data_IF_789070384723
#
_entry.id   IF_789070384723
#
_cell.length_a   1.000
_cell.length_b   1.000
_cell.length_c   1.000
_cell.angle_alpha   90.00
_cell.angle_beta   90.00
_cell.angle_gamma   90.00
#
_symmetry.space_group_name_H-M   'P 1'
#
loop_
_entity.id
_entity.type
_entity.pdbx_description
1 polymer ?
#
# COMPACT_ATOMS: atom_id res chain seq x y z
N UNK A 1 -34.62 -13.18 -21.51
CA UNK A 1 -32.97 -13.21 -22.02
C UNK A 1 -32.13 -12.60 -20.33
N UNK A 2 -31.59 -13.52 -19.68
CA UNK A 2 -31.34 -13.59 -18.22
C UNK A 2 -30.00 -12.45 -17.59
N UNK A 3 -30.58 -11.94 -17.06
CA UNK A 3 -29.80 -11.05 -16.29
C UNK A 3 -28.50 -10.49 -16.40
N UNK A 4 -27.80 -12.03 -15.95
CA UNK A 4 -26.35 -12.14 -16.18
C UNK A 4 -25.62 -11.50 -17.78
N UNK A 5 -26.25 -11.70 -18.64
CA UNK A 5 -26.00 -11.17 -20.10
C UNK A 5 -26.12 -9.49 -20.37
N UNK A 6 -27.20 -9.30 -19.75
CA UNK A 6 -27.49 -7.72 -19.42
C UNK A 6 -26.24 -7.23 -18.57
N UNK A 7 -26.07 -7.71 -17.82
CA UNK A 7 -24.54 -7.39 -16.80
C UNK A 7 -23.45 -7.53 -17.57
N UNK A 8 -23.04 -8.38 -18.16
CA UNK A 8 -21.61 -8.51 -19.32
C UNK A 8 -22.19 -7.27 -20.04
N UNK A 9 -23.32 -7.51 -20.70
CA UNK A 9 -23.06 -6.36 -21.66
C UNK A 9 -22.98 -5.03 -21.64
N UNK A 10 -23.58 -4.18 -20.45
CA UNK A 10 -23.40 -3.39 -19.70
C UNK A 10 -21.85 -3.49 -19.37
N UNK A 11 -21.01 -4.31 -18.43
CA UNK A 11 -19.76 -4.02 -18.14
C UNK A 11 -18.82 -4.11 -19.21
N UNK A 12 -19.25 -4.65 -20.67
CA UNK A 12 -18.34 -4.07 -21.76
C UNK A 12 -18.48 -2.68 -22.17
N UNK A 13 -20.11 -2.71 -22.42
CA UNK A 13 -20.55 -1.14 -23.01
C UNK A 13 -19.59 0.13 -22.11
N UNK A 14 -19.57 0.10 -20.96
CA UNK A 14 -18.98 0.87 -19.84
C UNK A 14 -17.39 0.81 -19.71
N UNK A 15 -16.73 0.03 -21.03
CA UNK A 15 -15.34 0.20 -21.10
C UNK A 15 -14.26 -1.17 -19.58
N UNK A 16 -15.44 -1.80 -18.92
CA UNK A 16 -15.19 -2.13 -17.42
C UNK A 16 -13.87 -3.21 -18.01
N UNK A 17 -13.20 -3.82 -18.58
CA UNK A 17 -12.45 -4.28 -18.78
C UNK A 17 -10.85 -3.18 -19.22
N UNK A 18 -11.10 -2.63 -20.01
CA UNK A 18 -9.87 -0.79 -19.89
C UNK A 18 -9.59 -0.06 -18.73
N UNK A 19 -10.69 -0.06 -17.76
CA UNK A 19 -11.01 0.84 -16.65
C UNK A 19 -10.26 -0.31 -15.70
N UNK A 20 -10.05 -1.50 -15.63
CA UNK A 20 -9.75 -2.73 -14.95
C UNK A 20 -8.15 -2.69 -14.80
N UNK A 21 -7.75 -2.99 -16.13
CA UNK A 21 -6.44 -2.73 -16.72
C UNK A 21 -5.85 -1.15 -16.50
N UNK A 22 -6.60 -0.09 -16.45
CA UNK A 22 -5.59 1.17 -16.23
C UNK A 22 -5.57 0.99 -14.11
N UNK A 23 -6.52 0.58 -13.69
CA UNK A 23 -6.44 0.60 -12.39
C UNK A 23 -5.16 -0.37 -11.85
N UNK A 24 -4.98 -1.94 -12.62
CA UNK A 24 -3.77 -2.51 -12.05
C UNK A 24 -2.53 -1.68 -12.70
N UNK A 25 -2.53 -1.36 -13.99
CA UNK A 25 -1.50 -0.21 -14.12
C UNK A 25 -0.42 0.16 -13.32
N UNK A 26 -1.82 1.36 -12.55
CA UNK A 26 -1.14 2.19 -11.10
C UNK A 26 -1.31 1.32 -10.10
N UNK A 27 -1.72 0.51 -10.29
CA UNK A 27 -1.14 -0.41 -8.54
C UNK A 27 -0.54 -0.90 -8.85
N UNK A 28 0.29 -1.44 -10.11
CA UNK A 28 1.75 -1.93 -9.97
C UNK A 28 2.71 -0.93 -10.04
N UNK A 29 2.59 -0.01 -10.93
CA UNK A 29 3.10 1.34 -10.58
C UNK A 29 3.27 1.67 -9.14
N UNK A 30 2.72 1.86 -8.38
CA UNK A 30 2.36 1.76 -6.81
C UNK A 30 3.51 1.39 -5.88
N UNK A 31 3.78 -0.22 -6.50
CA UNK A 31 4.18 -1.13 -6.03
C UNK A 31 6.16 -0.62 -5.58
N UNK A 32 6.48 -0.36 -6.37
CA UNK A 32 8.26 0.16 -6.28
C UNK A 32 8.02 1.39 -5.65
N UNK A 33 7.57 2.16 -5.61
CA UNK A 33 8.23 3.35 -4.61
C UNK A 33 7.43 3.03 -3.80
N UNK A 34 6.10 2.22 -3.23
CA UNK A 34 5.81 1.38 -2.15
C UNK A 34 6.69 0.44 -1.33
N UNK A 35 7.73 -0.26 -1.50
CA UNK A 35 8.74 -1.55 -1.80
C UNK A 35 9.83 -0.58 -0.88
N UNK A 36 10.18 0.56 -2.05
CA UNK A 36 11.21 1.63 -1.73
C UNK A 36 11.09 2.30 0.05
N UNK A 37 9.82 2.82 0.28
CA UNK A 37 9.36 3.23 1.51
C UNK A 37 9.27 2.18 2.57
N UNK A 38 8.88 1.03 2.47
CA UNK A 38 8.33 -0.32 3.67
C UNK A 38 10.22 -0.34 4.05
N UNK A 39 11.39 -0.72 3.03
CA UNK A 39 12.41 -1.20 3.34
C UNK A 39 13.31 -0.08 3.69
N UNK A 40 13.00 1.58 3.30
CA UNK A 40 13.83 2.42 4.23
C UNK A 40 13.26 2.63 5.33
N UNK A 41 11.88 2.47 5.59
CA UNK A 41 11.14 2.72 6.97
C UNK A 41 11.76 1.41 7.89
N UNK A 42 12.30 0.33 7.56
CA UNK A 42 12.93 -0.54 8.34
C UNK A 42 14.10 -0.33 9.42
N UNK A 43 14.89 0.58 8.41
CA UNK A 43 16.00 1.11 9.39
C UNK A 43 15.73 2.38 10.43
N UNK A 44 14.91 2.89 10.34
CA UNK A 44 13.95 3.56 11.25
C UNK A 44 13.43 2.96 12.38
N UNK A 45 13.38 1.74 12.26
CA UNK A 45 12.01 1.20 13.77
C UNK A 45 13.33 0.59 14.77
N UNK A 46 12.95 0.63 16.02
CA UNK A 46 13.86 0.71 17.11
C UNK A 46 14.15 -1.00 17.37
N UNK A 47 14.30 -1.95 16.32
CA UNK A 47 14.80 -3.32 15.80
C UNK A 47 16.06 -3.28 16.32
N UNK A 48 16.99 -4.25 16.36
CA UNK A 48 18.13 -5.36 16.31
C UNK A 48 18.07 -5.96 15.32
N UNK A 49 19.24 -6.59 14.61
CA UNK A 49 19.51 -7.62 13.78
C UNK A 49 19.30 -8.87 14.77
N UNK A 50 19.73 -8.83 16.03
CA UNK A 50 19.21 -10.02 16.82
C UNK A 50 17.64 -10.14 17.20
N UNK A 51 16.60 -9.63 17.48
CA UNK A 51 15.44 -9.06 17.52
C UNK A 51 15.30 -9.88 16.61
N UNK A 52 15.47 -9.29 15.20
CA UNK A 52 14.99 -10.78 13.95
C UNK A 52 15.57 -11.59 13.88
N UNK A 53 16.75 -12.64 14.08
CA UNK A 53 17.12 -13.80 14.43
C UNK A 53 16.49 -14.35 15.39
N UNK A 54 16.22 -13.72 16.43
CA UNK A 54 15.14 -14.53 17.50
C UNK A 54 13.88 -14.88 17.09
N UNK A 55 13.09 -14.11 15.95
CA UNK A 55 11.73 -14.66 15.82
C UNK A 55 12.05 -15.40 14.85
N UNK A 56 13.10 -15.34 13.46
CA UNK A 56 13.29 -16.61 12.73
C UNK A 56 14.03 -17.78 12.92
N UNK A 57 14.67 -18.08 13.94
CA UNK A 57 15.64 -19.25 14.38
C UNK A 57 14.79 -20.30 14.47
N UNK A 58 13.30 -20.11 14.60
CA UNK A 58 12.82 -20.91 14.97
C UNK A 58 11.84 -22.15 13.84
N UNK A 59 12.08 -21.09 12.31
CA UNK A 59 11.76 -21.36 11.42
C UNK A 59 12.79 -21.67 10.16
N UNK A 60 14.07 -21.23 9.96
CA UNK A 60 15.15 -20.61 9.17
C UNK A 60 16.39 -22.09 9.73
N UNK A 61 16.65 -22.97 9.08
CA UNK A 61 17.87 -23.80 8.67
C UNK A 61 19.00 -22.94 9.48
N UNK A 62 20.31 -23.60 10.10
CA UNK A 62 21.17 -22.80 10.62
C UNK A 62 21.80 -22.06 9.43
N UNK A 63 21.99 -22.69 8.10
CA UNK A 63 22.88 -22.22 6.90
C UNK A 63 22.71 -20.90 6.45
N UNK A 64 21.07 -20.43 6.46
CA UNK A 64 20.52 -18.95 6.53
C UNK A 64 20.30 -18.16 7.43
N UNK A 65 20.34 -18.23 8.70
CA UNK A 65 20.57 -17.38 9.73
C UNK A 65 21.36 -16.93 9.52
N UNK A 66 23.04 -17.18 9.04
CA UNK A 66 23.70 -16.00 8.78
C UNK A 66 23.99 -15.08 7.61
N UNK A 67 23.00 -15.61 6.76
CA UNK A 67 22.58 -14.59 5.37
C UNK A 67 21.97 -13.58 6.04
N UNK A 68 20.07 -14.21 6.93
CA UNK A 68 19.34 -13.67 7.26
C UNK A 68 20.10 -12.41 8.41
N UNK A 69 20.97 -12.44 9.11
CA UNK A 69 21.63 -11.99 10.52
C UNK A 69 22.62 -10.48 9.28
N UNK A 70 23.30 -11.19 8.42
CA UNK A 70 23.75 -9.95 7.80
C UNK A 70 23.10 -9.23 6.69
N UNK A 71 21.84 -9.55 6.44
CA UNK A 71 20.69 -8.83 5.31
C UNK A 71 20.26 -7.42 6.59
N UNK A 72 19.66 -8.72 7.70
CA UNK A 72 19.16 -7.79 8.97
C UNK A 72 19.71 -6.70 9.34
N UNK A 73 20.99 -6.68 9.81
CA UNK A 73 21.94 -6.09 10.50
C UNK A 73 22.17 -4.60 8.94
N UNK A 74 22.43 -4.89 7.99
CA UNK A 74 22.91 -3.97 6.81
C UNK A 74 21.13 -3.00 6.64
N UNK A 75 19.94 -3.81 6.21
CA UNK A 75 19.22 -3.22 6.51
C UNK A 75 18.32 -2.08 7.73
N UNK A 76 18.61 -2.42 8.70
CA UNK A 76 18.55 -1.61 10.22
C UNK A 76 19.54 -0.53 10.38
N UNK A 77 21.33 -0.96 9.87
CA UNK A 77 21.80 0.21 9.95
C UNK A 77 21.81 1.14 8.98
N UNK A 78 21.42 0.79 7.94
CA UNK A 78 21.11 1.34 6.78
C UNK A 78 20.01 2.30 6.98
N UNK A 79 20.39 4.17 7.35
CA UNK A 79 19.28 4.93 7.55
C UNK A 79 19.49 5.87 6.77
N UNK A 80 18.65 5.93 5.50
CA UNK A 80 18.55 6.75 4.60
C UNK A 80 17.71 7.66 4.16
N UNK A 81 17.51 9.07 5.41
CA UNK A 81 16.58 10.22 5.51
C UNK A 81 16.14 10.74 4.16
N UNK A 82 16.87 10.93 2.74
CA UNK A 82 16.29 11.03 1.62
C UNK A 82 15.61 9.64 0.82
N UNK A 83 16.37 8.43 0.91
CA UNK A 83 15.44 7.65 -0.05
C UNK A 83 14.07 7.43 0.74
N UNK A 84 14.16 8.02 2.68
CA UNK A 84 12.71 7.62 2.83
C UNK A 84 11.24 8.32 2.94
N UNK A 85 12.09 10.11 2.51
CA UNK A 85 11.45 11.17 2.30
C UNK A 85 10.68 11.03 0.55
N UNK A 86 11.97 10.72 -0.25
CA UNK A 86 11.95 10.46 -1.35
C UNK A 86 10.66 9.20 -1.94
N UNK A 87 10.95 8.38 -1.25
CA UNK A 87 9.62 6.81 -1.28
C UNK A 87 8.24 7.33 -0.92
N UNK A 88 8.09 8.04 0.44
CA UNK A 88 7.10 8.70 0.80
C UNK A 88 6.33 9.79 -0.48
N UNK A 89 7.04 10.47 -0.54
CA UNK A 89 6.67 11.33 -2.17
C UNK A 89 6.08 10.65 -3.07
N UNK A 90 7.35 9.91 -3.43
CA UNK A 90 6.54 8.96 -4.36
C UNK A 90 5.47 8.09 -4.82
N UNK A 91 5.34 7.25 -3.41
CA UNK A 91 4.55 6.13 -2.84
C UNK A 91 3.13 7.10 -2.92
N UNK A 92 3.06 8.10 -2.26
CA UNK A 92 1.89 9.01 -2.35
C UNK A 92 1.06 9.94 -3.42
N UNK A 93 2.36 9.97 -4.11
CA UNK A 93 2.08 10.25 -6.08
C UNK A 93 1.36 9.44 -6.98
N UNK A 94 2.45 7.96 -6.65
CA UNK A 94 1.68 7.02 -7.63
C UNK A 94 0.86 6.42 -7.15
N UNK A 95 -0.02 6.33 -5.61
CA UNK A 95 -1.07 5.85 -5.12
C UNK A 95 -2.37 6.72 -5.21
N UNK A 96 -2.23 8.32 -5.28
CA UNK A 96 -3.61 8.70 -5.82
C UNK A 96 -3.29 8.98 -7.13
N UNK A 97 -2.53 8.17 -8.18
CA UNK A 97 -2.67 8.00 -10.01
C UNK A 97 -3.99 6.71 -9.66
N UNK A 98 -3.73 5.76 -8.61
CA UNK A 98 -4.35 4.82 -8.60
C UNK A 98 -5.87 5.19 -7.98
N UNK A 99 -6.48 5.72 -7.21
CA UNK A 99 -7.54 6.70 -6.88
C UNK A 99 -8.12 7.40 -7.74
N UNK A 100 -7.52 8.02 -8.62
CA UNK A 100 -7.90 9.02 -9.07
C UNK A 100 -8.46 8.20 -11.00
N UNK A 101 -7.97 6.76 -10.80
CA UNK A 101 -8.22 5.68 -11.76
C UNK A 101 -9.86 5.03 -11.50
N UNK A 102 -9.51 4.94 -9.98
CA UNK A 102 -10.58 4.29 -9.50
C UNK A 102 -12.13 5.31 -9.52
N UNK A 103 -11.65 6.78 -9.36
CA UNK A 103 -12.60 7.92 -9.29
C UNK A 103 -13.28 7.91 -11.15
N UNK A 104 -12.43 7.89 -12.09
CA UNK A 104 -12.84 8.22 -13.07
C UNK A 104 -13.66 6.74 -13.63
N UNK A 105 -13.16 5.58 -12.97
CA UNK A 105 -13.79 4.15 -13.37
C UNK A 105 -15.37 4.48 -13.03
N UNK A 106 -15.46 4.92 -11.65
CA UNK A 106 -16.82 5.44 -11.27
C UNK A 106 -17.68 6.15 -11.66
N UNK A 107 -17.34 7.52 -12.10
CA UNK A 107 -17.98 8.76 -12.99
C UNK A 107 -18.46 8.08 -14.18
N UNK A 108 -17.57 7.23 -14.67
CA UNK A 108 -17.83 6.29 -16.15
C UNK A 108 -19.01 5.20 -15.53
N UNK A 109 -19.16 4.64 -14.52
CA UNK A 109 -20.05 3.63 -14.95
C UNK A 109 -21.35 4.35 -13.98
N UNK A 110 -21.41 5.35 -13.50
CA UNK A 110 -22.62 6.55 -12.91
C UNK A 110 -22.68 7.48 -13.83
N UNK A 111 -22.24 7.34 -15.01
CA UNK A 111 -22.52 8.06 -16.26
C UNK A 111 -22.43 9.78 -15.32
N UNK A 112 -21.37 10.07 -14.77
CA UNK A 112 -21.50 11.56 -13.74
C UNK A 112 -20.28 12.03 -14.59
N UNK A 113 -20.53 13.35 -14.81
CA UNK A 113 -19.68 13.66 -15.81
C UNK A 113 -19.39 15.06 -15.05
N UNK A 114 -17.57 14.96 -14.62
CA UNK A 114 -16.64 15.39 -13.98
C UNK A 114 -16.30 17.22 -14.27
N UNK A 115 -17.11 18.18 -13.77
CA UNK A 115 -16.65 19.20 -13.85
C UNK A 115 -15.89 20.06 -12.98
N UNK A 116 -15.38 19.26 -12.28
CA UNK A 116 -14.17 19.87 -11.59
C UNK A 116 -13.10 19.94 -12.18
N UNK A 117 -12.05 21.21 -11.77
CA UNK A 117 -11.10 21.22 -12.31
C UNK A 117 -10.19 19.40 -12.03
N UNK A 118 -8.53 19.80 -12.98
CA UNK A 118 -7.72 18.55 -12.59
C UNK A 118 -7.12 19.05 -11.49
N UNK A 119 -7.07 19.78 -10.59
CA UNK A 119 -6.61 20.29 -9.42
C UNK A 119 -7.65 19.85 -8.48
N UNK A 120 -8.60 20.05 -8.28
CA UNK A 120 -9.55 19.88 -7.34
C UNK A 120 -9.58 17.81 -7.45
N UNK A 121 -9.72 17.73 -8.31
CA UNK A 121 -9.78 15.68 -8.57
C UNK A 121 -8.53 15.26 -8.21
N UNK A 122 -7.36 16.00 -8.51
CA UNK A 122 -5.91 15.24 -7.76
C UNK A 122 -5.74 15.67 -6.18
N UNK A 123 -6.52 16.71 -5.28
CA UNK A 123 -6.39 17.08 -4.11
C UNK A 123 -7.40 15.85 -3.58
N UNK A 124 -8.40 15.96 -3.89
CA UNK A 124 -9.71 15.05 -3.37
C UNK A 124 -8.88 13.50 -2.86
N UNK A 125 -8.30 12.92 -4.34
CA UNK A 125 -7.46 12.03 -4.72
C UNK A 125 -6.46 11.67 -3.50
N UNK A 126 -5.46 12.92 -3.57
CA UNK A 126 -4.40 12.72 -2.66
C UNK A 126 -4.73 12.61 -0.96
N UNK A 127 -5.98 13.60 -0.49
CA UNK A 127 -6.99 13.74 0.74
C UNK A 127 -7.45 12.39 1.00
N UNK A 128 -7.59 11.30 0.23
CA UNK A 128 -8.92 9.96 0.48
C UNK A 128 -7.06 9.58 0.63
N UNK A 129 -6.12 8.98 -0.12
CA UNK A 129 -5.00 8.02 -0.17
C UNK A 129 -4.31 8.43 1.47
N UNK A 130 -4.19 9.81 2.01
CA UNK A 130 -3.74 9.99 3.34
C UNK A 130 -4.53 9.11 4.20
N UNK A 131 -5.88 9.42 4.12
CA UNK A 131 -7.21 9.23 4.90
C UNK A 131 -7.18 7.58 4.86
N UNK A 132 -6.79 6.96 3.96
CA UNK A 132 -6.74 5.37 3.63
C UNK A 132 -4.91 4.97 4.67
N UNK A 133 -4.21 5.85 4.53
CA UNK A 133 -2.87 5.08 5.24
C UNK A 133 -2.85 5.34 6.66
N UNK A 134 -3.98 6.72 7.20
CA UNK A 134 -4.27 6.67 8.23
C UNK A 134 -4.93 5.86 9.04
N UNK A 135 -6.07 5.70 8.42
CA UNK A 135 -6.92 4.17 8.21
C UNK A 135 -5.60 3.15 8.98
N UNK A 136 -5.24 2.73 7.98
CA UNK A 136 -4.23 1.64 7.63
C UNK A 136 -3.43 1.72 9.47
N UNK A 137 -2.82 2.87 9.86
CA UNK A 137 -2.16 2.76 10.88
C UNK A 137 -2.78 2.84 12.02
N UNK A 138 -4.07 3.57 12.41
CA UNK A 138 -5.39 3.25 13.47
C UNK A 138 -5.30 1.95 13.53
N UNK A 139 -6.00 0.70 12.58
CA UNK A 139 -6.06 -0.20 12.73
C UNK A 139 -4.96 -1.20 13.27
N UNK A 140 -3.39 -0.57 12.72
CA UNK A 140 -2.20 -2.03 13.10
C UNK A 140 -2.25 -1.26 14.56
N UNK A 141 -2.27 -0.13 15.21
CA UNK A 141 -1.84 0.06 16.31
C UNK A 141 -3.12 -0.25 17.21
N UNK A 142 -4.47 -0.38 16.60
CA UNK A 142 -5.44 -1.28 17.56
C UNK A 142 -5.30 -2.24 17.75
N UNK A 143 -5.17 -2.93 16.43
CA UNK A 143 -4.71 -4.60 16.89
C UNK A 143 -3.57 -4.96 17.81
N UNK A 144 -2.34 -3.87 17.51
CA UNK A 144 -1.32 -4.25 18.33
C UNK A 144 -1.93 -3.80 19.84
N UNK A 145 -2.26 -3.55 20.19
CA UNK A 145 -3.10 -2.78 21.63
C UNK A 145 -4.13 -3.71 21.91
N UNK A 146 -4.84 -4.42 21.02
CA UNK A 146 -5.80 -5.45 21.93
C UNK A 146 -5.04 -6.62 22.04
N UNK A 147 -4.02 -6.53 20.92
CA UNK A 147 -3.17 -8.13 21.46
C UNK A 147 -2.69 -7.88 22.86
N UNK A 148 -1.63 -6.58 22.77
CA UNK A 148 -1.19 -6.37 24.98
C UNK A 148 -2.26 -6.18 25.54
N UNK A 149 -3.37 -6.20 25.65
CA UNK A 149 -4.29 -6.31 26.32
C UNK A 149 -4.86 -7.82 26.74
N UNK A 150 -4.74 -8.72 25.58
CA UNK A 150 -4.97 -9.92 25.77
C UNK A 150 -4.10 -10.84 26.76
N UNK A 151 -2.73 -10.18 26.39
CA UNK A 151 -2.06 -11.29 26.98
C UNK A 151 -1.43 -10.82 28.58
N UNK A 152 -2.27 -9.31 29.05
CA UNK A 152 -1.88 -8.86 30.36
C UNK A 152 -3.50 -9.67 31.57
N UNK A 153 -4.58 -9.89 30.81
CA UNK A 153 -5.49 -10.93 31.38
C UNK A 153 -5.38 -11.96 31.32
N UNK A 154 -4.12 -12.76 30.90
CA UNK A 154 -4.34 -13.90 31.36
C UNK A 154 -3.07 -14.45 32.20
#
# INVERSE_FOLDING_TARGET
>A
MGFIKALIERFLLHEGPAKSAELAYFFLLSLFPFLIFVLTLVGYLPLTSKDVLSVISGYAPEGALSMIESIAEETLNSRNGGLLSFGIIAALWSASNGINAVVRAFNHAYEVEENRSFILVRLTSIILTIAMVLTIIFCLNAACLWKRTWLISR
#
